data_IF_414064903668
#
_entry.id   IF_414064903668
#
_cell.length_a   1.000
_cell.length_b   1.000
_cell.length_c   1.000
_cell.angle_alpha   90.00
_cell.angle_beta   90.00
_cell.angle_gamma   90.00
#
_symmetry.space_group_name_H-M   'P 1'
#
loop_
_entity.id
_entity.type
_entity.pdbx_description
1 polymer ?
#
# COMPACT_ATOMS: atom_id res chain seq x y z
N UNK A 1 3.65 -24.75 13.85
CA UNK A 1 3.59 -22.78 13.61
C UNK A 1 4.49 -22.37 14.61
N UNK A 2 5.97 -22.11 14.10
CA UNK A 2 6.88 -20.78 15.26
C UNK A 2 6.22 -19.70 15.14
N UNK A 3 6.67 -19.21 16.60
CA UNK A 3 6.55 -17.73 16.74
C UNK A 3 7.21 -16.31 15.99
N UNK A 4 7.62 -17.24 15.11
CA UNK A 4 8.31 -16.05 14.20
C UNK A 4 7.14 -16.29 12.84
N UNK A 5 6.57 -17.36 12.33
CA UNK A 5 5.79 -17.54 11.12
C UNK A 5 4.31 -16.54 11.49
N UNK A 6 4.55 -16.85 13.31
CA UNK A 6 3.15 -16.15 13.37
C UNK A 6 2.94 -14.48 13.63
N UNK A 7 4.20 -14.05 13.79
CA UNK A 7 4.79 -12.75 13.62
C UNK A 7 4.91 -11.95 12.13
N UNK A 8 5.21 -12.92 11.23
CA UNK A 8 5.29 -13.19 9.37
C UNK A 8 3.90 -12.69 9.24
N UNK A 9 2.88 -13.52 9.35
CA UNK A 9 1.88 -14.11 8.80
C UNK A 9 0.60 -12.39 9.49
N UNK A 10 0.70 -12.09 10.73
CA UNK A 10 0.27 -10.92 11.66
C UNK A 10 0.94 -9.50 10.62
N UNK A 11 2.48 -9.52 10.31
CA UNK A 11 3.05 -8.24 9.50
C UNK A 11 2.31 -8.82 7.80
N UNK A 12 1.93 -9.03 7.31
CA UNK A 12 1.89 -9.43 6.18
C UNK A 12 0.19 -8.64 6.35
N UNK A 13 -0.88 -9.44 7.21
CA UNK A 13 -2.30 -8.82 7.49
C UNK A 13 -2.21 -7.37 8.01
N UNK A 14 -1.43 -7.14 8.52
CA UNK A 14 -1.50 -5.32 8.76
C UNK A 14 -0.91 -4.57 7.85
N UNK A 15 0.51 -5.02 7.42
CA UNK A 15 0.38 -4.14 5.67
C UNK A 15 -0.54 -4.33 4.46
N UNK A 16 -1.60 -5.45 4.49
CA UNK A 16 -2.46 -5.43 3.42
C UNK A 16 -3.52 -4.40 3.83
N UNK A 17 -3.48 -4.38 5.22
CA UNK A 17 -5.25 -3.54 5.93
C UNK A 17 -4.94 -2.18 5.23
N UNK A 18 -3.37 -1.79 5.84
CA UNK A 18 -2.35 -0.81 5.56
C UNK A 18 -3.11 -0.24 4.09
N UNK A 19 -2.35 -1.00 3.16
CA UNK A 19 -2.52 -1.29 1.44
C UNK A 19 -3.70 -0.52 0.88
N UNK A 20 -4.75 -1.34 1.84
CA UNK A 20 -6.31 -1.37 1.09
C UNK A 20 -6.86 0.59 1.69
N UNK A 21 -6.53 0.74 3.18
CA UNK A 21 -6.39 1.89 3.36
C UNK A 21 -6.16 2.78 2.45
N UNK A 22 -4.82 2.85 2.03
CA UNK A 22 -3.93 4.02 1.16
C UNK A 22 -4.35 3.69 -0.40
N UNK A 23 -5.02 2.78 -0.92
CA UNK A 23 -5.71 2.36 -2.29
C UNK A 23 -6.99 3.28 -2.21
N UNK A 24 -7.89 3.32 -1.05
CA UNK A 24 -8.84 3.77 -1.03
C UNK A 24 -8.69 5.21 -0.92
N UNK A 25 -7.87 5.70 -0.33
CA UNK A 25 -7.39 7.23 -0.02
C UNK A 25 -7.37 8.04 -1.63
N UNK A 26 -6.41 7.68 -2.50
CA UNK A 26 -5.90 7.53 -3.86
C UNK A 26 -7.19 7.75 -4.38
N UNK A 27 -8.19 6.43 -4.35
CA UNK A 27 -9.09 6.44 -5.35
C UNK A 27 -10.11 7.49 -5.10
N UNK A 28 -10.39 8.00 -3.80
CA UNK A 28 -11.57 8.86 -3.26
C UNK A 28 -10.87 10.01 -3.76
N UNK A 29 -9.87 10.53 -3.77
CA UNK A 29 -9.18 11.68 -4.12
C UNK A 29 -8.71 12.27 -5.80
N UNK A 30 -8.71 10.83 -6.36
CA UNK A 30 -8.30 10.95 -8.03
C UNK A 30 -10.59 11.04 -8.07
N UNK A 31 -11.30 10.93 -7.49
CA UNK A 31 -12.46 10.59 -7.88
C UNK A 31 -12.87 12.57 -7.89
N UNK A 32 -12.84 12.41 -6.07
CA UNK A 32 -13.16 14.36 -6.00
C UNK A 32 -12.49 15.11 -7.13
N UNK A 33 -11.09 15.03 -7.40
CA UNK A 33 -10.47 15.97 -8.68
C UNK A 33 -11.30 15.71 -9.89
N UNK A 34 -11.84 14.50 -10.59
CA UNK A 34 -12.87 14.05 -11.57
C UNK A 34 -14.10 14.40 -11.45
N UNK A 35 -15.01 14.87 -10.35
CA UNK A 35 -15.98 15.57 -10.21
C UNK A 35 -16.18 16.77 -10.22
N UNK A 36 -14.44 17.72 -9.81
CA UNK A 36 -14.09 18.94 -9.53
C UNK A 36 -13.16 19.18 -10.19
N UNK A 37 -13.22 18.93 -11.93
CA UNK A 37 -12.21 19.63 -12.79
C UNK A 37 -11.66 21.24 -12.61
N UNK A 38 -10.33 21.58 -12.80
CA UNK A 38 -10.03 23.03 -12.87
C UNK A 38 -10.64 24.04 -13.67
N UNK A 39 -10.85 25.25 -13.35
CA UNK A 39 -11.92 26.05 -13.65
C UNK A 39 -11.08 27.33 -13.20
N UNK A 40 -11.59 28.56 -14.49
CA UNK A 40 -10.99 30.08 -13.95
C UNK A 40 -10.80 30.41 -12.79
N UNK A 41 -12.21 29.93 -11.82
CA UNK A 41 -12.03 30.10 -9.99
C UNK A 41 -11.61 28.91 -9.28
N UNK A 42 -11.11 27.68 -9.61
CA UNK A 42 -10.64 26.90 -8.86
C UNK A 42 -9.52 25.91 -9.77
N UNK A 43 -7.99 25.92 -9.19
CA UNK A 43 -6.83 25.12 -8.89
C UNK A 43 -7.00 23.83 -8.67
N UNK A 44 -6.50 22.64 -9.32
CA UNK A 44 -6.60 21.35 -8.61
C UNK A 44 -5.20 21.30 -8.52
N UNK A 45 -4.02 21.95 -8.63
CA UNK A 45 -3.18 21.10 -8.93
C UNK A 45 -2.34 21.13 -7.31
N UNK A 46 -2.97 21.42 -6.06
CA UNK A 46 -2.75 21.15 -4.75
C UNK A 46 -3.26 19.71 -4.42
N UNK A 47 -4.40 19.32 -4.96
CA UNK A 47 -5.00 18.30 -5.19
C UNK A 47 -4.40 17.01 -5.79
N UNK A 48 -4.03 17.05 -6.96
CA UNK A 48 -2.89 16.71 -7.89
C UNK A 48 -1.50 16.22 -7.70
N UNK A 49 -0.92 17.06 -6.68
CA UNK A 49 0.44 16.85 -5.46
C UNK A 49 -0.26 15.98 -5.03
N UNK A 50 -0.68 16.14 -3.94
CA UNK A 50 -1.50 15.35 -2.63
C UNK A 50 -1.93 14.31 -3.29
N UNK A 51 -2.50 13.70 -4.36
CA UNK A 51 -2.75 12.59 -5.23
C UNK A 51 -1.23 11.65 -5.69
N UNK A 52 -0.60 12.09 -6.07
CA UNK A 52 0.71 11.93 -6.63
C UNK A 52 1.89 11.40 -5.33
N UNK A 53 1.81 12.27 -4.17
CA UNK A 53 2.25 11.50 -2.99
C UNK A 53 1.59 10.06 -2.37
N UNK A 54 0.83 10.66 -2.29
CA UNK A 54 -0.55 9.07 -2.12
C UNK A 54 -0.35 7.84 -2.60
N UNK A 55 -0.40 8.21 -4.23
CA UNK A 55 0.08 6.72 -5.24
C UNK A 55 1.65 6.54 -4.86
N UNK A 56 2.46 7.58 -4.60
CA UNK A 56 3.77 6.89 -4.00
C UNK A 56 4.13 6.06 -2.66
N UNK A 57 3.56 6.67 -2.25
CA UNK A 57 3.15 5.85 -0.71
C UNK A 57 2.70 4.62 -1.29
N UNK A 58 1.34 4.75 -1.41
CA UNK A 58 1.03 3.18 -2.09
C UNK A 58 1.94 2.40 -2.91
N UNK A 59 2.59 3.12 -3.65
CA UNK A 59 3.58 1.97 -4.15
C UNK A 59 4.90 1.55 -3.36
N UNK A 60 4.99 2.66 -2.65
CA UNK A 60 6.14 1.95 -1.28
C UNK A 60 5.56 1.02 -0.64
N UNK A 61 4.56 0.83 -0.18
CA UNK A 61 3.83 0.48 0.68
C UNK A 61 3.50 -1.84 0.06
N UNK A 62 3.30 -1.26 -1.29
CA UNK A 62 3.15 -2.47 -2.25
C UNK A 62 4.35 -3.68 -2.25
N UNK A 63 5.72 -2.36 -2.83
CA UNK A 63 6.81 -3.52 -2.50
C UNK A 63 7.20 -3.99 -0.89
N UNK A 64 6.88 -3.05 -0.19
CA UNK A 64 7.29 -3.61 1.16
C UNK A 64 6.46 -5.31 1.78
N UNK A 65 5.04 -5.17 0.82
CA UNK A 65 4.29 -5.87 1.51
C UNK A 65 4.62 -7.61 0.49
N UNK A 66 5.19 -6.94 -0.70
CA UNK A 66 5.53 -8.28 -1.70
C UNK A 66 6.96 -8.47 -1.18
N UNK A 67 8.21 -7.93 -0.80
CA UNK A 67 9.21 -8.42 0.13
C UNK A 67 9.17 -8.56 1.17
N UNK A 68 8.16 -8.74 2.38
CA UNK A 68 7.47 -9.20 3.03
C UNK A 68 7.16 -10.80 2.91
N UNK A 69 6.37 -11.10 2.13
CA UNK A 69 5.93 -12.11 1.57
C UNK A 69 7.02 -13.12 0.97
N UNK A 70 7.79 -12.73 0.34
CA UNK A 70 8.86 -13.04 -0.61
C UNK A 70 9.57 -13.84 0.61
N UNK A 71 10.41 -13.08 1.99
CA UNK A 71 10.88 -12.96 3.09
C UNK A 71 9.80 -14.14 3.88
N UNK A 72 8.78 -14.18 3.72
CA UNK A 72 8.18 -15.13 4.79
C UNK A 72 8.19 -17.10 4.14
N UNK A 73 7.93 -16.69 2.34
CA UNK A 73 8.44 -17.89 1.85
C UNK A 73 9.91 -18.48 1.91
N UNK A 74 10.90 -17.61 2.10
CA UNK A 74 12.12 -17.76 1.61
C UNK A 74 12.43 -18.93 3.23
N UNK A 75 11.72 -18.43 4.55
CA UNK A 75 12.26 -19.01 5.46
C UNK A 75 11.38 -20.18 5.88
N UNK A 76 9.75 -20.24 5.26
CA UNK A 76 9.45 -21.43 5.30
C UNK A 76 10.18 -22.57 4.16
N UNK A 77 10.64 -22.15 3.25
CA UNK A 77 11.54 -23.37 2.70
C UNK A 77 12.70 -23.73 2.76
N UNK A 78 13.61 -22.88 3.71
CA UNK A 78 14.72 -23.24 4.67
C UNK A 78 14.36 -24.19 5.98
N UNK A 79 13.26 -24.07 6.42
CA UNK A 79 12.54 -24.59 7.79
C UNK A 79 12.34 -26.11 7.01
N UNK A 80 12.11 -26.39 5.72
CA UNK A 80 11.49 -27.42 5.01
C UNK A 80 12.73 -28.50 4.33
N UNK A 81 13.79 -27.69 4.47
CA UNK A 81 14.60 -28.70 3.92
C UNK A 81 16.08 -29.35 5.09
N UNK A 82 15.46 -29.23 6.50
CA UNK A 82 15.89 -29.91 7.64
C UNK A 82 15.60 -30.65 8.17
#
# INVERSE_FOLDING_TARGET
MTTADALLDRLITHEQDALAIDARRVAELAARIADNPPSATRSTSGDVTRLSQYVTELLRRTAKLEATIEAAQLMKNQNTAH
#
